data_IF_517249766316
#
_entry.id   IF_517249766316
#
_cell.length_a   1.000
_cell.length_b   1.000
_cell.length_c   1.000
_cell.angle_alpha   90.00
_cell.angle_beta   90.00
_cell.angle_gamma   90.00
#
_symmetry.space_group_name_H-M   'P 1'
#
loop_
_entity.id
_entity.type
_entity.pdbx_description
1 polymer ?
#
# COMPACT_ATOMS: atom_id res chain seq x y z
N UNK A 1 42.41 47.85 -40.58
CA UNK A 1 41.00 47.27 -41.52
C UNK A 1 41.56 45.80 -41.64
N UNK A 2 40.64 44.81 -41.03
CA UNK A 2 39.78 44.41 -40.27
C UNK A 2 39.58 43.00 -40.27
N UNK A 3 39.22 42.07 -38.61
CA UNK A 3 39.07 41.15 -38.34
C UNK A 3 38.25 40.10 -39.37
N UNK A 4 38.97 39.09 -39.58
CA UNK A 4 37.82 37.73 -39.62
C UNK A 4 39.00 36.60 -39.27
N UNK A 5 38.59 36.62 -37.53
CA UNK A 5 38.67 35.64 -36.82
C UNK A 5 37.62 34.65 -36.61
N UNK A 6 37.27 33.65 -37.39
CA UNK A 6 35.91 32.13 -37.14
C UNK A 6 35.59 31.62 -36.15
N UNK A 7 34.82 32.16 -35.07
CA UNK A 7 34.40 31.82 -33.81
C UNK A 7 33.68 30.53 -33.87
N UNK A 8 33.83 29.25 -34.12
CA UNK A 8 32.96 28.41 -34.47
C UNK A 8 32.83 28.06 -32.40
N UNK A 9 31.48 28.45 -32.59
CA UNK A 9 30.72 28.09 -30.97
C UNK A 9 30.84 26.29 -31.03
N UNK A 10 31.14 25.97 -30.36
CA UNK A 10 31.24 24.07 -29.84
C UNK A 10 29.93 24.07 -29.27
N UNK A 11 28.62 23.68 -29.62
CA UNK A 11 26.85 23.16 -29.12
C UNK A 11 27.76 22.29 -27.89
N UNK A 12 27.76 22.55 -26.27
CA UNK A 12 27.95 21.98 -25.30
C UNK A 12 26.08 21.25 -25.61
N UNK A 13 26.46 20.07 -25.97
CA UNK A 13 25.62 18.79 -25.74
C UNK A 13 25.11 18.57 -24.40
N UNK A 14 24.31 19.48 -23.22
CA UNK A 14 23.51 19.19 -22.17
C UNK A 14 23.19 18.14 -22.23
N UNK A 15 24.11 16.83 -21.94
CA UNK A 15 23.67 15.29 -21.45
C UNK A 15 22.58 15.68 -20.86
N UNK A 16 21.15 15.62 -20.97
CA UNK A 16 20.01 15.31 -20.71
C UNK A 16 20.08 14.03 -19.76
N UNK A 17 20.34 14.33 -18.12
CA UNK A 17 20.26 13.05 -17.80
C UNK A 17 18.87 12.10 -18.08
N UNK A 18 18.83 10.24 -18.29
CA UNK A 18 18.22 9.75 -19.14
C UNK A 18 16.93 9.44 -18.15
N UNK A 19 16.01 10.35 -18.88
CA UNK A 19 14.32 10.35 -18.29
C UNK A 19 14.18 8.91 -17.44
N UNK A 20 13.92 8.72 -16.29
CA UNK A 20 13.53 7.48 -15.56
C UNK A 20 11.94 6.60 -16.20
N UNK A 21 12.31 5.39 -16.46
CA UNK A 21 11.49 4.86 -16.82
C UNK A 21 9.98 4.59 -16.50
N UNK A 22 8.69 4.29 -16.68
CA UNK A 22 8.18 4.33 -16.41
C UNK A 22 7.94 3.91 -14.85
N UNK A 23 8.66 2.49 -14.52
CA UNK A 23 8.42 1.97 -13.40
C UNK A 23 9.26 2.73 -11.98
N UNK A 24 10.45 3.61 -12.53
CA UNK A 24 11.44 4.47 -11.97
C UNK A 24 10.70 5.36 -11.37
N UNK A 25 9.63 5.98 -12.62
CA UNK A 25 8.43 7.13 -12.05
C UNK A 25 7.77 6.87 -11.01
N UNK A 26 7.44 5.67 -10.99
CA UNK A 26 6.11 5.11 -9.75
C UNK A 26 7.24 4.76 -8.56
N UNK A 27 8.18 3.89 -8.66
CA UNK A 27 9.08 4.44 -7.51
C UNK A 27 9.22 5.42 -6.98
N UNK A 28 9.43 6.64 -8.06
CA UNK A 28 10.03 8.10 -7.22
C UNK A 28 8.63 8.59 -6.31
N UNK A 29 7.15 7.99 -6.68
CA UNK A 29 6.55 8.61 -5.47
C UNK A 29 6.36 8.01 -4.56
N UNK A 30 7.38 6.70 -4.28
CA UNK A 30 6.81 5.94 -2.86
C UNK A 30 8.26 7.12 -1.69
N UNK A 31 8.93 7.89 -2.10
CA UNK A 31 9.72 8.87 -1.78
C UNK A 31 9.13 10.00 -1.07
N UNK A 32 7.81 10.24 -1.32
CA UNK A 32 6.68 11.52 -1.16
C UNK A 32 5.83 10.83 -0.72
N UNK A 33 5.99 9.62 0.15
CA UNK A 33 5.48 9.12 1.78
C UNK A 33 6.00 8.27 2.62
N UNK A 34 5.53 8.52 3.75
CA UNK A 34 5.93 7.92 4.89
C UNK A 34 5.49 6.54 5.05
N UNK A 35 6.06 5.29 5.06
CA UNK A 35 5.60 4.31 4.57
C UNK A 35 6.03 3.47 5.86
N UNK A 36 4.53 2.49 6.34
CA UNK A 36 4.16 2.06 7.78
C UNK A 36 4.00 0.88 7.29
N UNK A 37 4.68 -0.69 7.15
CA UNK A 37 3.91 -1.34 7.49
C UNK A 37 3.72 -2.25 8.91
N UNK A 38 2.22 -2.38 8.48
CA UNK A 38 1.43 -3.27 9.95
C UNK A 38 1.77 -4.22 9.62
N UNK A 39 2.31 -5.74 10.39
CA UNK A 39 2.33 -6.85 10.28
C UNK A 39 1.43 -7.97 11.44
N UNK A 40 0.33 -8.75 10.51
CA UNK A 40 -0.73 -8.98 11.59
C UNK A 40 0.61 -10.41 11.99
N UNK A 41 0.66 -10.19 13.42
CA UNK A 41 1.24 -11.38 13.89
C UNK A 41 0.34 -12.03 15.04
N UNK A 42 -1.14 -12.24 14.28
CA UNK A 42 -2.15 -12.99 15.12
C UNK A 42 -2.12 -14.22 15.64
N UNK A 43 -2.43 -15.38 16.45
CA UNK A 43 -2.42 -16.72 15.89
C UNK A 43 -2.65 -17.60 14.78
N UNK A 44 -3.30 -17.25 13.71
CA UNK A 44 -3.55 -17.69 12.39
C UNK A 44 -2.57 -18.02 11.42
N UNK A 45 -1.73 -16.79 11.82
CA UNK A 45 -0.56 -16.75 10.93
C UNK A 45 0.44 -17.74 11.56
N UNK A 46 0.60 -18.71 12.26
CA UNK A 46 1.14 -19.86 12.79
C UNK A 46 1.14 -20.78 11.64
N UNK A 47 -0.69 -21.23 11.23
CA UNK A 47 -0.50 -22.01 10.57
C UNK A 47 0.14 -21.89 8.67
N UNK A 48 0.64 -23.17 8.49
CA UNK A 48 1.11 -23.29 7.12
C UNK A 48 2.18 -22.57 6.56
N UNK A 49 3.17 -22.13 7.23
CA UNK A 49 4.24 -21.07 7.45
C UNK A 49 3.92 -19.64 7.18
N UNK A 50 2.41 -19.30 7.06
CA UNK A 50 2.24 -18.01 6.68
C UNK A 50 3.32 -17.17 7.22
N UNK A 51 3.28 -16.91 8.76
CA UNK A 51 4.63 -15.96 9.38
C UNK A 51 5.84 -15.85 8.09
N UNK A 52 6.04 -17.38 7.99
CA UNK A 52 7.83 -17.28 7.56
C UNK A 52 7.77 -16.68 6.15
N UNK A 53 6.74 -16.68 5.16
CA UNK A 53 5.94 -16.37 3.75
C UNK A 53 6.04 -14.89 4.20
N UNK A 54 5.12 -14.39 4.84
CA UNK A 54 5.07 -13.03 5.06
C UNK A 54 6.19 -12.25 5.35
N UNK A 55 7.44 -12.86 6.52
CA UNK A 55 8.16 -12.44 6.53
C UNK A 55 9.48 -12.53 5.22
N UNK A 56 9.09 -13.28 4.43
CA UNK A 56 10.22 -13.36 3.05
C UNK A 56 10.05 -11.97 2.27
N UNK A 57 8.63 -12.06 2.16
CA UNK A 57 7.92 -10.80 1.44
C UNK A 57 7.77 -9.44 1.67
N UNK A 58 7.91 -9.67 3.20
CA UNK A 58 7.84 -8.14 3.93
C UNK A 58 9.23 -7.56 3.45
N UNK A 59 10.42 -8.58 3.61
CA UNK A 59 11.65 -8.23 3.50
C UNK A 59 11.78 -7.97 2.21
N UNK A 60 11.45 -8.64 1.15
CA UNK A 60 11.60 -8.07 -0.46
C UNK A 60 11.02 -6.45 -0.13
N UNK A 61 9.64 -6.12 0.09
CA UNK A 61 9.14 -5.11 -0.25
C UNK A 61 9.81 -3.96 0.21
N UNK A 62 10.49 -4.42 1.86
CA UNK A 62 11.18 -3.24 2.43
C UNK A 62 11.87 -3.02 1.95
N UNK A 63 13.15 -3.60 1.39
CA UNK A 63 14.36 -3.50 0.77
C UNK A 63 14.17 -2.82 -0.24
N UNK A 64 13.21 -2.47 -1.22
CA UNK A 64 12.90 -2.29 -2.15
C UNK A 64 11.87 -0.71 -2.00
N UNK A 65 11.34 -0.58 -1.15
CA UNK A 65 10.91 0.43 -0.40
C UNK A 65 12.35 1.63 0.17
N UNK A 66 12.74 1.14 1.05
CA UNK A 66 14.06 1.78 1.90
C UNK A 66 15.48 2.30 0.43
N UNK A 67 15.03 1.72 -0.33
CA UNK A 67 15.99 2.12 -1.82
C UNK A 67 14.89 4.30 -2.39
N UNK A 68 14.21 4.36 -2.02
CA UNK A 68 13.21 5.08 -2.42
C UNK A 68 13.43 6.30 -1.15
N UNK A 69 12.83 5.55 0.14
CA UNK A 69 12.54 5.70 1.51
C UNK A 69 14.22 6.72 2.56
N UNK A 70 14.49 7.76 2.39
CA UNK A 70 15.41 8.00 3.49
C UNK A 70 15.66 7.82 4.38
N UNK A 71 14.52 8.14 5.22
CA UNK A 71 14.58 7.78 6.73
C UNK A 71 14.47 5.83 6.45
N UNK A 72 13.84 5.77 5.99
CA UNK A 72 13.54 3.90 5.59
C UNK A 72 12.24 3.90 6.81
N UNK A 73 11.76 3.01 6.26
CA UNK A 73 10.57 1.87 6.44
C UNK A 73 9.92 2.00 7.84
N UNK A 74 8.89 2.25 8.31
CA UNK A 74 8.63 1.71 9.89
C UNK A 74 7.44 0.43 9.93
N UNK A 75 7.86 -0.54 10.84
CA UNK A 75 7.39 -1.82 10.83
C UNK A 75 6.58 -1.97 12.58
N UNK A 76 5.61 -2.31 12.11
CA UNK A 76 4.87 -1.99 13.83
C UNK A 76 4.09 -3.97 13.19
N UNK A 77 3.34 -4.23 14.77
CA UNK A 77 2.14 -5.50 14.51
C UNK A 77 1.08 -5.10 15.12
N UNK A 78 -0.11 -6.02 15.02
CA UNK A 78 -0.77 -5.82 15.68
C UNK A 78 -1.05 -6.39 17.09
N UNK A 79 -0.47 -7.04 17.84
CA UNK A 79 -0.34 -7.38 18.89
C UNK A 79 1.00 -7.23 19.80
N UNK A 80 1.62 -6.99 18.65
CA UNK A 80 3.22 -6.95 19.59
C UNK A 80 3.80 -5.58 19.54
N UNK A 81 3.83 -5.03 20.92
CA UNK A 81 4.37 -3.42 21.26
C UNK A 81 5.36 -2.98 20.22
N UNK A 82 6.29 -3.90 19.96
CA UNK A 82 7.24 -3.16 19.52
C UNK A 82 7.45 -2.77 17.85
N UNK A 83 7.56 -1.44 17.76
CA UNK A 83 7.96 -0.77 16.68
C UNK A 83 9.12 -0.33 16.41
N UNK A 84 9.77 -0.68 15.10
CA UNK A 84 10.74 -0.48 14.81
C UNK A 84 10.63 0.24 13.33
N UNK A 85 11.97 1.40 13.08
CA UNK A 85 12.09 2.44 12.45
C UNK A 85 13.00 2.36 11.91
N UNK A 86 13.10 3.11 10.58
CA UNK A 86 14.40 3.49 9.57
C UNK A 86 15.13 1.96 9.38
N UNK A 87 13.92 0.97 9.26
CA UNK A 87 14.53 -0.87 8.61
C UNK A 87 14.80 -0.53 7.04
N UNK A 88 16.57 -0.64 7.57
CA UNK A 88 17.13 -0.80 5.87
C UNK A 88 17.45 -1.99 5.10
N UNK A 89 17.48 -2.76 5.58
CA UNK A 89 17.92 -4.36 5.07
C UNK A 89 17.12 -5.36 5.09
N UNK A 90 17.38 -6.64 4.29
CA UNK A 90 16.59 -7.58 4.49
C UNK A 90 16.71 -8.52 5.83
N UNK A 91 18.11 -8.12 6.15
CA UNK A 91 18.82 -8.89 6.97
C UNK A 91 17.92 -8.52 8.80
N UNK A 92 17.51 -7.07 8.70
CA UNK A 92 17.13 -6.55 9.87
C UNK A 92 15.61 -7.12 9.95
N UNK A 93 15.50 -7.19 8.75
CA UNK A 93 13.64 -7.76 8.85
C UNK A 93 13.48 -8.77 9.26
N UNK A 94 13.94 -9.86 8.55
CA UNK A 94 14.32 -11.23 8.76
C UNK A 94 14.99 -11.63 10.38
N UNK A 95 15.49 -10.54 11.29
CA UNK A 95 16.01 -11.06 12.61
C UNK A 95 14.56 -10.41 13.68
N UNK A 96 14.28 -9.35 12.96
CA UNK A 96 12.50 -8.87 13.50
C UNK A 96 11.78 -9.65 13.58
N UNK A 97 11.32 -10.57 12.48
CA UNK A 97 10.64 -11.88 12.65
C UNK A 97 10.47 -12.87 13.07
N UNK A 98 12.28 -13.15 13.39
CA UNK A 98 12.92 -14.36 13.95
C UNK A 98 12.38 -14.13 15.25
N UNK A 99 12.47 -13.00 15.99
CA UNK A 99 12.38 -12.16 17.14
C UNK A 99 10.77 -12.39 17.91
N UNK A 100 9.66 -12.59 17.05
CA UNK A 100 8.71 -12.78 17.53
C UNK A 100 7.30 -13.86 17.07
N UNK A 101 6.59 -14.10 18.32
CA UNK A 101 5.67 -15.24 17.97
C UNK A 101 4.45 -14.90 17.84
N UNK A 102 3.91 -15.31 16.51
CA UNK A 102 2.51 -15.02 16.41
C UNK A 102 1.78 -15.61 17.61
N UNK A 103 0.50 -14.75 18.04
CA UNK A 103 -0.24 -14.54 18.47
C UNK A 103 -1.13 -13.99 19.17
N UNK A 104 -2.26 -14.17 19.94
CA UNK A 104 -3.33 -12.91 19.97
C UNK A 104 -4.71 -13.20 19.15
N UNK A 105 -5.16 -12.28 19.06
CA UNK A 105 -6.51 -11.80 17.92
C UNK A 105 -5.92 -11.17 16.67
N UNK A 106 -6.92 -10.72 16.18
CA UNK A 106 -6.30 -9.55 14.72
C UNK A 106 -7.15 -8.73 14.74
N UNK A 107 -6.48 -7.74 15.76
CA UNK A 107 -6.91 -6.61 15.87
C UNK A 107 -7.06 -5.03 14.76
N UNK A 108 -7.53 -5.21 13.59
CA UNK A 108 -6.61 -4.62 12.56
C UNK A 108 -7.36 -2.92 12.63
N UNK A 109 -8.77 -2.93 13.31
CA UNK A 109 -9.63 -1.84 13.19
C UNK A 109 -9.16 -1.24 14.23
N UNK A 110 -9.24 -1.57 15.58
CA UNK A 110 -8.64 -0.98 16.52
C UNK A 110 -6.84 -0.25 16.13
N UNK A 111 -5.91 -1.21 15.28
CA UNK A 111 -4.76 -0.91 15.38
C UNK A 111 -4.82 0.41 14.19
N UNK A 112 -5.20 0.26 13.10
CA UNK A 112 -5.68 1.56 11.93
C UNK A 112 -5.79 2.41 12.99
N UNK A 113 -7.21 2.85 13.69
CA UNK A 113 -7.69 4.03 14.49
C UNK A 113 -6.95 4.60 15.22
N UNK A 114 -5.39 3.81 16.16
CA UNK A 114 -4.79 4.24 17.11
C UNK A 114 -3.53 5.24 16.31
N UNK A 115 -3.28 4.29 15.01
CA UNK A 115 -2.49 5.09 13.78
C UNK A 115 -3.12 6.52 13.04
N UNK A 116 -4.04 6.64 12.14
CA UNK A 116 -4.51 7.16 11.81
C UNK A 116 -5.16 8.55 12.37
N UNK A 117 -6.04 8.29 13.84
CA UNK A 117 -6.25 9.26 14.29
C UNK A 117 -4.51 10.12 15.11
N UNK A 118 -4.00 9.12 15.58
CA UNK A 118 -2.53 10.06 15.70
C UNK A 118 -2.25 10.98 14.95
N UNK A 119 -1.84 10.54 13.49
CA UNK A 119 -1.85 11.20 12.27
C UNK A 119 -2.29 12.37 12.02
N UNK A 120 -3.79 12.13 11.62
CA UNK A 120 -4.97 13.04 11.97
C UNK A 120 -4.42 14.20 12.74
N UNK A 121 -4.24 14.05 13.89
CA UNK A 121 -4.27 14.85 14.99
C UNK A 121 -2.65 16.03 14.92
N UNK A 122 -1.53 15.12 14.39
CA UNK A 122 -0.60 15.77 14.16
C UNK A 122 -0.42 16.45 12.95
N UNK A 123 -1.73 16.25 11.67
CA UNK A 123 -1.89 16.95 10.33
C UNK A 123 -2.26 18.72 11.05
N UNK A 124 -3.15 18.22 12.11
CA UNK A 124 -4.64 19.39 12.67
C UNK A 124 -2.97 20.14 13.15
N UNK A 125 -2.18 19.74 14.05
CA UNK A 125 -1.24 20.93 14.83
C UNK A 125 -0.06 21.27 13.88
N UNK A 126 0.33 20.62 12.78
CA UNK A 126 1.23 21.34 11.70
C UNK A 126 0.46 22.33 10.65
N UNK A 127 -1.14 22.13 10.26
CA UNK A 127 -1.43 22.88 9.56
C UNK A 127 -1.55 24.45 9.70
N UNK A 128 -1.20 25.13 10.90
CA UNK A 128 -0.45 26.65 11.27
C UNK A 128 0.46 26.90 11.16
N UNK A 129 1.47 25.80 10.51
CA UNK A 129 3.20 26.09 10.07
C UNK A 129 3.47 26.36 9.40
N UNK A 130 4.57 26.75 8.40
CA UNK A 130 5.07 26.19 6.96
C UNK A 130 5.16 24.47 7.08
N UNK A 131 4.92 23.78 7.37
CA UNK A 131 5.64 22.80 7.63
C UNK A 131 3.97 21.54 7.43
N UNK A 132 3.61 20.72 6.56
CA UNK A 132 3.09 19.60 6.58
C UNK A 132 3.22 18.28 6.89
N UNK A 133 2.81 17.08 7.43
CA UNK A 133 3.49 16.00 7.69
C UNK A 133 3.43 15.18 6.41
N UNK A 134 4.53 14.34 6.02
CA UNK A 134 4.47 13.76 4.72
C UNK A 134 3.54 12.81 5.11
N UNK A 135 2.72 13.03 3.97
CA UNK A 135 1.63 11.53 3.40
C UNK A 135 1.89 10.12 3.68
N UNK A 136 1.07 9.78 4.20
CA UNK A 136 1.60 8.38 4.72
C UNK A 136 1.13 7.63 4.31
N UNK A 137 1.77 5.86 3.57
CA UNK A 137 0.96 4.89 3.28
C UNK A 137 1.02 3.95 4.27
N UNK A 138 -0.06 3.56 4.70
CA UNK A 138 -0.71 1.75 5.78
C UNK A 138 -0.21 0.50 4.81
N UNK A 139 0.40 -0.22 5.61
CA UNK A 139 0.43 -1.65 3.93
C UNK A 139 0.35 -2.49 5.54
N UNK A 140 -0.78 -3.04 5.14
CA UNK A 140 -1.03 -4.18 6.52
C UNK A 140 -1.22 -5.67 5.53
N UNK A 141 -0.45 -6.50 6.03
CA UNK A 141 -0.14 -7.55 5.81
C UNK A 141 -1.20 -8.98 6.76
N UNK A 142 -1.97 -9.33 6.42
CA UNK A 142 -2.97 -10.30 7.23
C UNK A 142 -3.11 -11.68 6.50
N UNK A 143 -3.49 -12.83 6.78
CA UNK A 143 -4.06 -14.60 6.37
C UNK A 143 -6.07 -13.86 6.92
N UNK A 144 -6.65 -12.98 7.75
CA UNK A 144 -7.57 -13.55 8.24
C UNK A 144 -8.68 -11.93 8.08
N UNK A 145 -9.58 -12.61 8.68
CA UNK A 145 -10.75 -11.60 8.87
C UNK A 145 -10.50 -11.08 10.07
N UNK A 146 -10.65 -9.63 10.63
CA UNK A 146 -10.48 -8.96 11.77
C UNK A 146 -11.45 -9.79 12.69
N UNK A 147 -10.93 -9.57 14.21
CA UNK A 147 -11.51 -9.99 15.36
C UNK A 147 -12.18 -8.55 16.01
N UNK A 148 -11.96 -7.51 15.32
CA UNK A 148 -11.99 -6.50 15.64
C UNK A 148 -14.30 -6.04 15.92
N UNK A 149 -14.77 -5.39 16.82
CA UNK A 149 -16.04 -5.38 17.21
C UNK A 149 -16.23 -4.07 16.75
N UNK A 150 -17.52 -3.48 16.65
CA UNK A 150 -18.07 -2.01 16.88
C UNK A 150 -17.93 -1.76 17.66
N UNK A 151 -17.60 -0.54 17.98
CA UNK A 151 -16.95 0.84 16.68
C UNK A 151 -15.83 0.35 16.11
N UNK A 152 -15.23 -0.70 16.25
CA UNK A 152 -13.87 -0.40 15.88
C UNK A 152 -13.43 -1.46 14.99
N UNK A 153 -14.54 -1.76 14.14
CA UNK A 153 -14.35 -2.19 12.59
C UNK A 153 -13.16 -1.51 12.09
N UNK A 154 -12.93 -2.17 11.01
CA UNK A 154 -12.08 -1.79 10.27
C UNK A 154 -12.69 -0.57 9.06
N UNK A 155 -13.77 -1.18 8.65
CA UNK A 155 -15.10 -0.15 7.81
C UNK A 155 -15.80 1.14 8.34
N UNK A 156 -15.66 0.89 9.96
CA UNK A 156 -15.88 2.10 10.99
C UNK A 156 -14.80 3.01 10.45
N UNK A 157 -13.38 2.51 10.87
CA UNK A 157 -12.65 2.86 11.05
C UNK A 157 -11.94 3.98 10.09
N UNK A 158 -12.10 3.25 8.59
CA UNK A 158 -12.14 3.85 7.39
C UNK A 158 -12.47 4.71 6.96
N UNK A 159 -14.25 4.43 7.65
CA UNK A 159 -14.99 5.51 7.07
C UNK A 159 -14.73 6.77 7.86
N UNK A 160 -14.58 6.68 8.93
CA UNK A 160 -14.00 7.79 10.20
C UNK A 160 -13.14 8.99 9.65
N UNK A 161 -12.10 7.91 9.31
CA UNK A 161 -10.77 8.67 8.99
C UNK A 161 -10.62 9.20 7.47
N UNK A 162 -11.91 9.06 6.71
CA UNK A 162 -11.72 9.38 5.35
C UNK A 162 -12.30 10.98 5.40
N UNK A 163 -13.57 10.74 6.33
CA UNK A 163 -14.24 11.81 6.45
C UNK A 163 -13.23 13.14 7.26
N UNK A 164 -12.79 12.74 8.55
CA UNK A 164 -12.01 13.75 8.99
C UNK A 164 -10.87 14.21 8.47
N UNK A 165 -11.01 13.56 7.03
CA UNK A 165 -9.81 13.99 6.39
C UNK A 165 -10.45 14.85 5.08
N UNK A 166 -11.19 14.67 4.89
CA UNK A 166 -12.09 15.60 3.93
C UNK A 166 -12.72 16.84 4.89
N UNK A 167 -13.13 17.12 5.98
CA UNK A 167 -13.38 18.05 6.96
C UNK A 167 -12.19 19.08 7.29
N UNK A 168 -10.42 18.62 7.36
CA UNK A 168 -9.47 19.30 7.40
C UNK A 168 -8.63 19.66 5.94
N UNK A 169 -9.64 19.42 4.69
CA UNK A 169 -9.57 19.66 3.42
C UNK A 169 -7.94 19.05 3.49
N UNK A 170 -7.81 17.72 3.76
CA UNK A 170 -6.46 17.19 3.38
C UNK A 170 -5.87 16.52 1.90
N UNK A 171 -5.46 16.92 0.97
CA UNK A 171 -4.98 16.70 -0.09
C UNK A 171 -5.45 14.53 -0.24
N UNK A 172 -6.01 14.88 -1.58
CA UNK A 172 -6.46 13.28 -1.95
C UNK A 172 -5.72 12.35 -1.16
N UNK A 173 -4.16 12.45 -1.90
CA UNK A 173 -3.21 11.33 -1.27
C UNK A 173 -3.07 11.40 -0.21
N UNK A 174 -3.13 11.96 1.17
CA UNK A 174 -2.50 12.58 2.26
C UNK A 174 -2.36 10.55 3.30
N UNK A 175 -3.34 10.38 3.18
CA UNK A 175 -3.34 9.06 3.41
C UNK A 175 -3.92 7.85 2.48
N UNK A 176 -3.20 6.52 2.59
CA UNK A 176 -3.84 5.34 1.66
C UNK A 176 -3.65 4.10 3.04
N UNK A 177 -4.24 3.12 2.66
CA UNK A 177 -4.17 2.00 3.07
C UNK A 177 -4.20 0.81 2.27
N UNK A 178 -3.36 0.20 2.42
CA UNK A 178 -3.08 -1.04 1.21
C UNK A 178 -3.39 -2.36 1.95
N UNK A 179 -4.30 -3.31 1.99
CA UNK A 179 -4.05 -4.49 2.46
C UNK A 179 -3.28 -5.51 1.40
N UNK A 180 -2.79 -6.62 2.01
CA UNK A 180 -1.68 -7.54 1.34
C UNK A 180 -2.36 -9.03 2.30
N UNK A 181 -3.21 -9.57 1.59
CA UNK A 181 -3.31 -11.02 2.12
C UNK A 181 -2.35 -12.16 1.56
N UNK A 182 -1.88 -12.87 3.50
CA UNK A 182 -1.36 -14.01 3.34
C UNK A 182 -1.92 -14.95 3.09
N UNK A 183 -1.67 -15.85 2.09
CA UNK A 183 -2.47 -16.97 2.26
C UNK A 183 -3.92 -16.99 1.68
N UNK A 184 -4.54 -18.12 0.97
CA UNK A 184 -6.02 -18.11 0.31
C UNK A 184 -6.88 -18.36 0.86
N UNK A 185 -7.24 -17.82 2.23
CA UNK A 185 -8.34 -17.75 2.79
C UNK A 185 -9.34 -17.21 2.37
N UNK A 186 -10.80 -17.69 1.49
CA UNK A 186 -11.75 -16.82 0.69
C UNK A 186 -12.52 -16.34 1.51
N UNK A 187 -12.52 -16.32 2.89
CA UNK A 187 -13.29 -15.26 4.29
C UNK A 187 -12.62 -14.26 4.09
N UNK A 188 -11.04 -13.99 4.46
CA UNK A 188 -10.17 -12.89 4.15
C UNK A 188 -10.32 -12.11 3.27
N UNK A 189 -10.06 -12.79 2.09
CA UNK A 189 -10.44 -12.29 0.30
C UNK A 189 -11.55 -11.38 0.13
N UNK A 190 -12.73 -12.16 0.56
CA UNK A 190 -13.92 -11.06 0.17
C UNK A 190 -13.85 -10.26 1.11
N UNK A 191 -13.60 -10.28 2.55
CA UNK A 191 -13.70 -9.06 3.52
C UNK A 191 -12.74 -7.71 3.10
N UNK A 192 -11.79 -8.41 2.78
CA UNK A 192 -10.54 -7.14 2.56
C UNK A 192 -11.01 -6.53 1.12
N UNK A 193 -11.32 -7.32 0.23
CA UNK A 193 -12.53 -6.65 -1.33
C UNK A 193 -13.57 -5.86 -0.56
N UNK A 194 -14.00 -6.44 0.04
CA UNK A 194 -15.30 -5.71 0.71
C UNK A 194 -14.94 -3.96 0.64
N UNK A 195 -13.91 -3.79 1.50
CA UNK A 195 -12.88 -2.80 1.97
C UNK A 195 -13.25 -2.22 0.86
N UNK A 196 -11.96 -2.01 -0.17
CA UNK A 196 -11.66 -1.88 -1.17
C UNK A 196 -12.94 -1.17 -2.09
N UNK A 197 -13.95 -2.01 -2.71
CA UNK A 197 -14.91 -2.26 -3.88
C UNK A 197 -15.94 -1.31 -3.09
N UNK A 198 -16.18 -1.21 -1.93
CA UNK A 198 -17.42 -0.42 -1.42
C UNK A 198 -17.65 0.21 -1.08
N UNK A 199 -16.66 0.84 -0.12
CA UNK A 199 -16.63 2.01 0.91
C UNK A 199 -16.69 3.37 0.42
N UNK A 200 -16.09 3.85 -0.48
CA UNK A 200 -16.60 4.74 -1.29
C UNK A 200 -17.81 5.25 -1.80
N UNK A 201 -18.27 4.74 -2.40
CA UNK A 201 -19.69 4.63 -2.96
C UNK A 201 -21.11 4.11 -1.92
N UNK A 202 -20.58 3.44 -0.83
CA UNK A 202 -21.36 3.36 0.38
C UNK A 202 -21.91 4.53 0.98
N UNK A 203 -20.72 5.04 0.93
CA UNK A 203 -20.77 6.12 1.86
C UNK A 203 -20.33 7.76 1.52
N UNK A 204 -20.10 7.56 0.43
CA UNK A 204 -19.45 9.07 -0.24
C UNK A 204 -18.41 9.73 -0.08
N UNK A 205 -17.19 8.44 0.48
CA UNK A 205 -15.90 9.29 1.02
C UNK A 205 -15.23 9.20 0.00
N UNK A 206 -14.01 9.61 0.08
CA UNK A 206 -12.66 9.78 -0.22
C UNK A 206 -11.67 8.42 -0.64
N UNK A 207 -11.78 8.09 -1.80
CA UNK A 207 -10.65 6.75 -2.14
C UNK A 207 -9.62 6.44 -1.52
N UNK A 208 -9.48 5.84 -0.41
CA UNK A 208 -8.03 5.75 0.13
C UNK A 208 -7.73 4.10 0.51
N UNK A 209 -8.65 3.16 0.44
CA UNK A 209 -7.91 1.83 0.79
C UNK A 209 -8.03 0.96 -1.06
N UNK A 210 -7.00 0.07 -0.96
CA UNK A 210 -6.63 -1.05 -2.01
C UNK A 210 -6.41 -2.22 -1.29
N UNK A 211 -6.84 -3.30 -2.11
CA UNK A 211 -6.34 -4.65 -1.78
C UNK A 211 -5.65 -5.92 -2.79
N UNK A 212 -4.44 -6.54 -1.93
CA UNK A 212 -3.87 -7.07 -3.03
C UNK A 212 -4.22 -8.85 -2.54
N UNK A 213 -5.14 -9.54 -2.91
CA UNK A 213 -5.24 -10.77 -2.56
C UNK A 213 -4.25 -11.60 -3.09
N UNK A 214 -3.85 -12.87 -1.77
CA UNK A 214 -2.93 -13.74 -2.15
C UNK A 214 -3.09 -14.52 -3.67
N UNK A 215 -1.68 -14.68 -4.31
CA UNK A 215 -1.68 -15.44 -5.58
C UNK A 215 -1.23 -17.20 -4.92
N UNK A 216 -2.25 -18.02 -4.68
CA UNK A 216 -1.71 -18.96 -4.52
C UNK A 216 -0.54 -20.09 -5.32
N UNK A 217 0.77 -19.95 -4.87
CA UNK A 217 1.71 -20.74 -5.64
C UNK A 217 3.02 -19.64 -5.95
N UNK A 218 2.81 -18.57 -5.87
CA UNK A 218 3.68 -17.37 -6.85
C UNK A 218 4.18 -16.30 -5.59
N UNK A 219 5.43 -16.40 -5.40
CA UNK A 219 6.45 -15.19 -5.01
C UNK A 219 5.88 -14.03 -5.42
N UNK A 220 5.67 -12.66 -4.37
CA UNK A 220 5.58 -11.60 -4.71
C UNK A 220 6.66 -11.08 -5.98
N UNK A 221 6.36 -11.31 -7.10
CA UNK A 221 6.81 -10.86 -7.86
C UNK A 221 7.33 -9.09 -8.07
N UNK A 222 7.88 -8.10 -8.81
CA UNK A 222 8.66 -7.31 -8.98
C UNK A 222 7.00 -6.39 -8.84
N UNK A 223 6.05 -6.66 -10.11
CA UNK A 223 4.82 -5.69 -10.64
C UNK A 223 3.68 -5.87 -9.30
N UNK A 224 3.65 -7.32 -8.37
CA UNK A 224 2.69 -7.48 -7.23
C UNK A 224 3.46 -6.42 -6.76
N UNK A 225 4.67 -6.19 -5.80
CA UNK A 225 5.40 -5.24 -5.75
C UNK A 225 4.80 -3.98 -5.88
N UNK A 226 5.48 -3.56 -6.96
CA UNK A 226 4.80 -1.82 -6.95
C UNK A 226 3.15 -1.44 -7.21
N UNK A 227 2.43 -2.86 -7.34
CA UNK A 227 1.38 -2.62 -6.59
C UNK A 227 0.96 -2.45 -5.09
N UNK A 228 1.67 -3.16 -4.60
CA UNK A 228 1.60 -3.22 -2.97
C UNK A 228 2.29 -1.67 -2.48
N UNK A 229 3.13 -1.20 -2.98
CA UNK A 229 3.85 0.12 -2.32
C UNK A 229 2.97 1.41 -3.19
N UNK A 230 2.13 1.14 -3.91
CA UNK A 230 1.26 2.28 -4.51
C UNK A 230 -0.08 2.08 -4.78
N UNK A 231 -0.57 1.08 -4.77
CA UNK A 231 -2.01 0.83 -4.87
C UNK A 231 -3.10 1.94 -4.12
N UNK A 232 -2.72 1.52 -2.34
CA UNK A 232 -3.37 2.75 -1.61
C UNK A 232 -3.31 4.30 -2.18
N UNK A 233 -2.09 4.57 -2.89
CA UNK A 233 -1.91 5.99 -3.21
C UNK A 233 -1.57 6.85 -4.42
N UNK A 234 -1.91 5.79 -5.64
CA UNK A 234 -1.48 5.75 -7.13
C UNK A 234 -2.60 5.51 -7.78
N UNK A 235 -3.88 6.39 -7.60
CA UNK A 235 -4.84 6.33 -8.61
C UNK A 235 -4.58 5.70 -10.03
N UNK A 236 -3.88 6.04 -10.84
CA UNK A 236 -3.49 5.81 -11.96
C UNK A 236 -3.47 4.12 -12.49
N UNK A 237 -2.55 3.59 -11.10
CA UNK A 237 -1.86 2.07 -11.21
C UNK A 237 -3.57 1.24 -11.37
N UNK A 238 -4.04 1.89 -10.34
CA UNK A 238 -5.34 1.53 -9.63
C UNK A 238 -6.66 1.18 -11.32
N UNK A 239 -6.38 2.45 -11.97
CA UNK A 239 -7.64 2.39 -13.01
C UNK A 239 -7.15 2.04 -13.95
N UNK A 240 -5.64 1.26 -14.38
CA UNK A 240 -5.55 0.73 -15.89
C UNK A 240 -5.60 -0.99 -15.47
N UNK A 241 -5.32 -1.08 -14.02
CA UNK A 241 -5.90 -2.68 -13.79
C UNK A 241 -7.51 -2.66 -13.88
N UNK A 242 -7.83 -1.56 -13.41
CA UNK A 242 -9.57 -2.16 -13.42
C UNK A 242 -10.28 -2.32 -14.69
N UNK A 243 -9.66 -1.32 -15.74
CA UNK A 243 -9.20 -1.37 -17.00
C UNK A 243 -9.10 -2.77 -17.68
N UNK A 244 -7.59 -2.71 -17.16
CA UNK A 244 -7.58 -4.92 -17.95
C UNK A 244 -8.50 -5.59 -17.29
N UNK A 245 -8.75 -5.56 -15.93
CA UNK A 245 -9.77 -6.89 -15.42
C UNK A 245 -11.15 -6.35 -16.60
N UNK A 246 -11.81 -5.57 -16.53
CA UNK A 246 -12.91 -5.48 -17.76
C UNK A 246 -12.59 -6.00 -18.77
N UNK A 247 -11.90 -5.77 -19.71
CA UNK A 247 -11.28 -6.19 -20.80
C UNK A 247 -11.57 -7.83 -20.66
N UNK A 248 -10.56 -8.22 -19.70
CA UNK A 248 -10.43 -9.72 -19.85
C UNK A 248 -11.80 -10.58 -19.40
N UNK A 249 -12.45 -10.18 -18.57
CA UNK A 249 -14.37 -10.16 -18.22
C UNK A 249 -15.34 -10.22 -19.13
N UNK A 250 -14.66 -8.94 -20.35
CA UNK A 250 -15.80 -9.37 -21.74
C UNK A 250 -15.47 -10.33 -22.90
N UNK A 251 -13.90 -10.63 -22.63
CA UNK A 251 -13.29 -11.77 -23.36
C UNK A 251 -13.92 -13.62 -23.23
N UNK A 252 -14.43 -13.59 -21.74
CA UNK A 252 -14.28 -14.84 -21.17
C UNK A 252 -15.90 -14.86 -20.74
N UNK A 253 -16.79 -14.57 -21.80
CA UNK A 253 -18.14 -14.95 -21.68
C UNK A 253 -18.65 -16.43 -22.52
N UNK A 254 -18.88 -17.26 -21.70
CA UNK A 254 -19.43 -18.28 -22.61
C UNK A 254 -20.45 -18.54 -23.52
N UNK A 255 -20.57 -18.47 -24.66
CA UNK A 255 -21.47 -18.04 -25.61
C UNK A 255 -22.63 -19.09 -25.00
N UNK A 256 -23.34 -18.88 -24.73
CA UNK A 256 -24.86 -19.77 -24.44
C UNK A 256 -25.47 -19.60 -25.47
N UNK A 257 -25.58 -20.97 -26.08
CA UNK A 257 -26.01 -21.29 -27.66
C UNK A 257 -27.39 -21.20 -27.39
N UNK A 258 -28.36 -20.26 -27.86
CA UNK A 258 -29.96 -20.40 -27.68
C UNK A 258 -30.42 -21.85 -28.39
N UNK A 259 -30.54 -22.51 -27.79
CA UNK A 259 -31.68 -23.61 -28.26
C UNK A 259 -33.19 -23.22 -28.41
N UNK A 260 -33.47 -22.91 -29.18
CA UNK A 260 -35.40 -22.86 -29.91
C UNK A 260 -35.73 -24.13 -30.28
N UNK A 261 -37.26 -24.44 -29.31
CA UNK A 261 -37.88 -25.51 -29.32
C UNK A 261 -38.34 -25.35 -30.68
N UNK A 262 -38.63 -26.66 -31.50
CA UNK A 262 -39.61 -26.91 -32.88
C UNK A 262 -40.73 -27.51 -31.76
#
# INVERSE_FOLDING_TARGET
>A
MGNSSSNRKSRETLCEAPRPSPEENEYLYLARFDTVLIVDDSGSMKGEGRWRIAGEALAELAYVAAQYDGDGIEIQFLNNPIVKHGLKTKEEIKQLFESITPEGLTPIGSKLDGLITAYIAEYKKLRHTDQQPKPVNYILLTDGVPTDSKPLTPEEVIVEAAKALDEIYAPQIQVGIQFVQVGADANATRYLQGLDDTLKHKYDIRDIVDTTPARAGHDLDGQDMIKILTGGINRRVDNEERAKKNTRSEICQPVVERFTPS
#
